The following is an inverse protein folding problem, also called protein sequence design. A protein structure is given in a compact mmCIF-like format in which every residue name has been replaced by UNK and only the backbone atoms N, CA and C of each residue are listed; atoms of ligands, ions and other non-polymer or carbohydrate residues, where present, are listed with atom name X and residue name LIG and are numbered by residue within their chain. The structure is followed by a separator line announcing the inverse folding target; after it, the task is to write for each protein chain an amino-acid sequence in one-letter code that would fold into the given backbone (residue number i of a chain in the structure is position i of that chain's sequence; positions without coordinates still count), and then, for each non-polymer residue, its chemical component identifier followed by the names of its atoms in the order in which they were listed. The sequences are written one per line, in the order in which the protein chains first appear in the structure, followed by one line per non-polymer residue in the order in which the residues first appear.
data_IF_107171432192
#
_entry.id   IF_107171432192
#
_cell.length_a   1.000
_cell.length_b   1.000
_cell.length_c   1.000
_cell.angle_alpha   90.00
_cell.angle_beta   90.00
_cell.angle_gamma   90.00
#
_symmetry.space_group_name_H-M   'P 1'
#
loop_
_entity.id
_entity.type
_entity.pdbx_description
1 polymer ?
#
# COMPACT_ATOMS: atom_id res chain seq x y z
N UNK A 1 -17.82 -8.21 29.91
CA UNK A 1 -18.15 -6.91 29.31
C UNK A 1 -17.00 -5.76 29.01
N UNK A 2 -16.99 -4.92 27.99
CA UNK A 2 -15.87 -3.98 27.95
C UNK A 2 -15.73 -2.70 28.40
N UNK A 3 -14.73 -2.55 29.00
CA UNK A 3 -14.12 -1.00 29.95
C UNK A 3 -14.81 -0.05 29.10
N UNK A 4 -15.43 1.04 29.89
CA UNK A 4 -15.91 2.23 29.43
C UNK A 4 -14.80 2.89 28.79
N UNK A 5 -15.02 3.82 27.32
CA UNK A 5 -13.86 4.49 27.04
C UNK A 5 -13.86 5.94 28.21
N UNK A 6 -13.05 5.76 28.41
CA UNK A 6 -12.59 7.81 28.63
C UNK A 6 -13.03 8.82 27.56
N UNK A 7 -13.23 9.76 28.28
CA UNK A 7 -13.33 10.91 27.06
C UNK A 7 -11.97 11.13 26.09
N UNK A 8 -11.13 11.02 26.40
CA UNK A 8 -9.88 10.98 25.43
C UNK A 8 -9.82 9.94 24.77
N UNK A 9 -10.62 8.53 25.05
CA UNK A 9 -10.58 7.47 24.16
C UNK A 9 -11.31 7.48 23.01
N UNK A 10 -12.93 8.45 23.28
CA UNK A 10 -13.76 8.83 22.18
C UNK A 10 -13.42 9.25 21.24
N UNK A 11 -12.83 10.76 22.04
CA UNK A 11 -12.26 11.44 20.71
C UNK A 11 -11.66 10.92 19.52
N UNK A 12 -10.35 10.06 20.72
CA UNK A 12 -9.51 9.33 19.33
C UNK A 12 -10.28 8.52 18.49
N UNK A 13 -11.06 7.80 19.13
CA UNK A 13 -12.04 6.87 17.93
C UNK A 13 -12.66 7.17 16.95
N UNK A 14 -13.35 8.29 17.62
CA UNK A 14 -14.59 9.15 16.49
C UNK A 14 -13.38 10.13 15.41
N UNK A 15 -12.18 10.64 15.53
CA UNK A 15 -10.85 11.16 14.70
C UNK A 15 -10.86 9.71 13.62
N UNK A 16 -10.75 8.70 14.40
CA UNK A 16 -10.45 7.49 13.49
C UNK A 16 -11.29 7.43 12.56
N UNK A 17 -12.84 7.08 13.09
CA UNK A 17 -13.57 6.61 12.08
C UNK A 17 -14.29 8.06 11.29
N UNK A 18 -14.19 9.55 11.65
CA UNK A 18 -13.80 10.65 10.94
C UNK A 18 -13.10 9.90 9.21
N UNK A 19 -11.82 10.35 9.63
CA UNK A 19 -10.97 9.99 8.83
C UNK A 19 -11.03 9.20 7.82
N UNK A 20 -11.55 7.76 7.85
CA UNK A 20 -11.82 6.78 7.63
C UNK A 20 -13.29 6.81 6.55
N UNK A 21 -14.10 7.55 6.99
CA UNK A 21 -15.04 7.92 6.16
C UNK A 21 -15.22 9.45 5.53
N UNK A 22 -14.34 10.19 5.48
CA UNK A 22 -13.93 11.46 4.73
C UNK A 22 -12.80 10.59 3.66
N UNK A 23 -11.72 10.18 4.06
CA UNK A 23 -11.21 10.15 3.25
C UNK A 23 -10.35 8.64 2.64
N UNK A 24 -11.41 7.48 3.51
CA UNK A 24 -11.43 6.22 2.97
C UNK A 24 -10.10 5.28 3.82
N UNK A 25 -9.33 6.35 4.78
CA UNK A 25 -7.90 5.47 5.37
C UNK A 25 -8.04 5.96 6.88
N UNK A 26 -7.53 5.47 7.66
CA UNK A 26 -7.34 6.03 9.18
C UNK A 26 -6.27 7.26 9.34
N UNK A 27 -6.21 7.67 10.44
CA UNK A 27 -5.04 8.62 10.50
C UNK A 27 -3.52 8.11 10.88
N UNK A 28 -2.84 8.86 10.74
CA UNK A 28 -1.06 8.43 11.29
C UNK A 28 -1.10 9.14 12.99
N UNK A 29 -0.42 7.96 13.38
CA UNK A 29 0.17 8.95 14.43
C UNK A 29 0.66 10.31 15.12
N UNK A 30 0.89 10.71 13.95
CA UNK A 30 1.40 12.11 14.13
C UNK A 30 0.10 13.41 13.68
N UNK A 31 -1.16 12.80 13.08
CA UNK A 31 -1.91 13.13 12.96
C UNK A 31 -2.99 13.40 13.94
N UNK A 32 -3.03 12.20 14.86
CA UNK A 32 -3.95 11.92 15.76
C UNK A 32 -3.24 13.14 16.77
N UNK A 33 -1.81 12.50 17.22
CA UNK A 33 -1.18 13.46 17.93
C UNK A 33 -1.63 15.57 18.01
N UNK A 34 -1.12 15.37 16.74
CA UNK A 34 -1.50 16.84 15.91
C UNK A 34 -3.15 17.31 16.23
N UNK A 35 -3.73 16.46 16.46
CA UNK A 35 -5.50 16.53 16.70
C UNK A 35 -5.72 16.72 17.91
N UNK A 36 -4.84 16.22 18.59
CA UNK A 36 -4.94 16.15 20.19
C UNK A 36 -4.35 17.20 20.94
N UNK A 37 -3.54 18.12 20.20
CA UNK A 37 -3.11 19.30 20.55
C UNK A 37 -1.98 18.60 21.01
N UNK A 38 -1.38 17.38 21.24
CA UNK A 38 -0.13 16.68 21.67
C UNK A 38 0.85 17.44 20.63
N UNK A 39 2.21 17.48 21.71
CA UNK A 39 3.45 17.65 20.96
C UNK A 39 4.15 16.46 20.94
N UNK A 40 3.95 15.53 21.21
CA UNK A 40 4.71 14.10 21.67
C UNK A 40 3.66 13.21 20.58
N UNK A 41 4.65 12.22 19.87
CA UNK A 41 3.90 10.77 19.13
C UNK A 41 3.40 10.45 20.26
N UNK A 42 4.26 10.15 21.09
CA UNK A 42 3.24 9.07 22.15
C UNK A 42 2.53 9.11 23.10
N UNK A 43 1.98 10.02 22.73
CA UNK A 43 0.25 10.91 23.31
C UNK A 43 -0.42 9.78 22.72
N UNK A 44 -0.69 9.59 21.41
CA UNK A 44 -1.75 8.89 20.80
C UNK A 44 -1.22 7.61 20.73
N UNK A 45 -0.29 6.98 20.90
CA UNK A 45 0.60 5.69 21.30
C UNK A 45 -0.27 4.80 21.97
N UNK A 46 -0.68 5.64 23.22
CA UNK A 46 -1.19 5.37 24.94
C UNK A 46 -2.51 4.88 24.39
N UNK A 47 -3.29 6.23 23.77
CA UNK A 47 -4.19 6.01 23.32
C UNK A 47 -4.80 5.07 22.84
N UNK A 48 -4.05 4.87 21.48
CA UNK A 48 -4.53 3.65 20.50
C UNK A 48 -4.15 2.56 21.29
N UNK A 49 -3.30 2.23 22.00
CA UNK A 49 -2.81 0.64 23.05
C UNK A 49 -4.12 0.51 23.76
N UNK A 50 -4.43 2.10 24.35
CA UNK A 50 -5.99 1.41 24.90
C UNK A 50 -7.09 1.10 24.33
N UNK A 51 -7.20 1.57 23.02
CA UNK A 51 -8.20 1.23 22.19
C UNK A 51 -8.42 0.06 21.84
N UNK A 52 -6.81 -0.76 21.86
CA UNK A 52 -6.56 -1.96 20.91
C UNK A 52 -7.12 -2.70 22.23
N UNK A 53 -6.06 -2.80 23.52
CA UNK A 53 -7.06 -3.81 24.51
C UNK A 53 -8.03 -3.66 24.75
N UNK A 54 -8.94 -2.88 24.77
CA UNK A 54 -10.37 -2.48 24.77
C UNK A 54 -11.47 -3.29 23.89
N UNK A 55 -10.75 -3.37 22.66
CA UNK A 55 -11.04 -4.39 21.41
C UNK A 55 -11.90 -3.64 21.06
N UNK A 56 -11.54 -2.03 20.51
CA UNK A 56 -12.27 -0.88 19.65
C UNK A 56 -11.41 -0.55 18.24
N UNK A 57 -10.52 -1.11 18.54
CA UNK A 57 -9.55 -0.96 17.27
C UNK A 57 -8.68 -2.55 17.30
N UNK A 58 -8.01 -2.48 15.82
CA UNK A 58 -6.69 -3.41 15.78
C UNK A 58 -5.18 -2.69 15.46
N UNK A 59 -4.47 -2.80 15.46
CA UNK A 59 -3.60 -1.84 15.21
C UNK A 59 -2.31 -3.22 14.14
N UNK A 60 -1.76 -2.68 13.54
CA UNK A 60 -1.09 -3.55 12.42
C UNK A 60 0.47 -2.88 12.09
N UNK A 61 1.21 -3.17 11.85
CA UNK A 61 2.44 -2.98 11.92
C UNK A 61 2.71 -1.84 10.49
N UNK A 62 1.96 -0.98 10.06
CA UNK A 62 1.40 0.36 8.95
C UNK A 62 1.50 1.69 9.49
N UNK A 63 2.00 2.09 8.65
CA UNK A 63 1.84 3.63 9.05
C UNK A 63 0.43 4.23 9.29
N UNK A 64 -0.33 3.99 8.68
CA UNK A 64 -2.12 3.71 8.70
C UNK A 64 -2.34 2.59 9.67
N UNK A 65 -1.75 2.03 10.07
CA UNK A 65 -1.81 0.26 10.40
C UNK A 65 -3.27 0.59 11.19
N UNK A 66 -4.43 1.19 11.46
CA UNK A 66 -5.50 1.27 12.51
C UNK A 66 -6.47 0.76 11.61
N UNK A 67 -7.21 -0.37 12.31
CA UNK A 67 -8.53 -0.80 11.99
C UNK A 67 -9.22 -1.18 13.36
N UNK A 68 -11.03 -0.29 12.25
CA UNK A 68 -11.91 -0.11 13.80
C UNK A 68 -12.67 -1.56 13.61
N UNK A 69 -12.83 -1.75 15.11
CA UNK A 69 -13.42 -3.43 14.89
C UNK A 69 -15.08 -2.99 15.65
N UNK A 70 -16.06 -2.77 14.27
CA UNK A 70 -17.81 -2.70 14.55
C UNK A 70 -17.84 -3.71 15.63
N UNK A 71 -19.33 -3.50 16.25
CA UNK A 71 -19.98 -3.76 17.07
C UNK A 71 -20.56 -5.25 17.30
N UNK A 72 -20.11 -5.96 16.05
CA UNK A 72 -20.67 -7.02 16.37
C UNK A 72 -19.41 -8.49 16.24
N UNK A 73 -18.36 -7.99 16.44
CA UNK A 73 -17.11 -8.91 17.38
C UNK A 73 -17.40 -8.12 18.64
N UNK A 74 -17.69 -7.19 18.83
CA UNK A 74 -17.75 -6.75 20.34
C UNK A 74 -18.55 -8.20 21.62
N UNK A 75 -19.68 -9.34 20.88
CA UNK A 75 -20.57 -10.10 21.84
C UNK A 75 -20.12 -11.20 21.21
N UNK A 76 -19.37 -11.84 20.55
CA UNK A 76 -18.65 -13.16 20.29
C UNK A 76 -18.21 -14.16 21.60
N UNK A 77 -18.10 -13.24 22.39
CA UNK A 77 -17.22 -13.46 23.84
C UNK A 77 -17.82 -14.25 24.93
N UNK A 78 -19.52 -14.01 24.74
CA UNK A 78 -20.12 -14.50 25.52
C UNK A 78 -21.84 -15.11 24.92
N UNK A 79 -22.19 -16.40 24.80
CA UNK A 79 -22.84 -16.59 25.12
C UNK A 79 -24.34 -16.25 23.54
N UNK A 80 -24.43 -17.45 22.75
CA UNK A 80 -25.66 -18.33 22.75
C UNK A 80 -26.86 -18.03 22.65
N UNK A 81 -27.91 -17.92 21.50
CA UNK A 81 -29.04 -18.30 21.42
C UNK A 81 -30.45 -17.20 21.24
N UNK A 82 -30.88 -17.19 20.51
CA UNK A 82 -32.66 -17.07 20.11
C UNK A 82 -32.92 -16.02 19.68
N UNK A 83 -33.35 -15.22 18.68
CA UNK A 83 -34.77 -15.51 17.96
C UNK A 83 -35.23 -14.61 16.85
N UNK A 84 -35.85 -15.30 16.31
CA UNK A 84 -37.10 -14.55 15.17
C UNK A 84 -37.22 -13.82 15.58
N UNK A 85 -37.20 -12.68 14.09
CA UNK A 85 -38.14 -11.83 13.96
C UNK A 85 -38.14 -10.89 12.40
N UNK A 86 -39.42 -11.92 11.56
CA UNK A 86 -39.48 -10.59 10.21
C UNK A 86 -39.84 -9.71 10.88
N UNK A 87 -39.23 -8.44 10.15
CA UNK A 87 -39.79 -6.93 9.59
C UNK A 87 -39.85 -6.70 8.28
N UNK A 88 -40.43 -6.83 7.39
CA UNK A 88 -40.82 -6.18 6.08
C UNK A 88 -40.70 -4.60 6.13
N UNK A 89 -39.07 -3.62 5.61
CA UNK A 89 -39.32 -2.79 5.07
C UNK A 89 -38.76 -2.91 3.68
N UNK A 90 -38.54 -2.32 2.90
CA UNK A 90 -37.99 -1.77 1.43
C UNK A 90 -37.05 -0.74 1.51
N UNK A 91 -35.53 -1.19 1.89
CA UNK A 91 -34.57 -0.77 2.03
C UNK A 91 -33.56 -1.52 0.85
N UNK A 92 -33.42 -0.86 -0.36
CA UNK A 92 -32.06 -1.05 -1.22
C UNK A 92 -31.32 -2.05 -0.46
N UNK A 93 -31.35 -3.15 -0.55
CA UNK A 93 -30.04 -3.48 0.87
C UNK A 93 -28.38 -3.33 -0.71
N UNK A 94 -27.70 -2.56 -0.18
CA UNK A 94 -26.90 -2.06 -0.61
C UNK A 94 -25.88 -3.39 -0.03
N UNK A 95 -25.06 -4.67 -0.37
CA UNK A 95 -24.96 -5.63 -0.56
C UNK A 95 -23.63 -5.15 0.71
N UNK A 96 -24.12 -6.41 1.97
CA UNK A 96 -22.69 -6.11 3.34
C UNK A 96 -21.59 -6.32 2.62
N UNK A 97 -20.58 -5.75 1.82
CA UNK A 97 -19.27 -5.52 1.63
C UNK A 97 -18.38 -6.36 2.29
N UNK A 98 -18.67 -6.04 3.43
CA UNK A 98 -18.07 -6.41 4.73
C UNK A 98 -17.36 -8.43 5.13
N UNK A 99 -17.99 -8.91 4.71
CA UNK A 99 -17.75 -10.77 4.89
C UNK A 99 -17.78 -11.22 3.38
N UNK A 100 -17.72 -10.74 2.56
CA UNK A 100 -17.22 -11.33 1.25
C UNK A 100 -15.88 -11.78 1.08
N UNK A 101 -15.32 -12.81 0.54
CA UNK A 101 -13.92 -13.79 0.46
C UNK A 101 -13.25 -12.70 -0.48
N UNK A 102 -14.00 -11.57 -1.03
CA UNK A 102 -12.95 -10.71 -2.35
C UNK A 102 -11.89 -9.81 -1.58
N UNK A 103 -13.17 -9.56 -0.26
CA UNK A 103 -12.51 -8.34 0.77
C UNK A 103 -10.77 -8.80 1.46
N UNK A 104 -11.16 -10.29 1.88
CA UNK A 104 -9.78 -11.20 2.53
C UNK A 104 -8.65 -11.31 1.57
N UNK A 105 -8.62 -10.73 -0.15
CA UNK A 105 -7.73 -10.93 -1.10
C UNK A 105 -7.36 -9.12 -1.14
N UNK A 106 -6.88 -8.75 -0.34
CA UNK A 106 -6.82 -6.78 -0.83
C UNK A 106 -5.25 -7.14 -0.78
N UNK A 107 -4.54 -7.10 -2.05
CA UNK A 107 -3.07 -6.71 -2.01
C UNK A 107 -2.76 -4.98 -1.19
N UNK A 108 -1.85 -4.78 -0.61
CA UNK A 108 -1.70 -3.71 -0.20
C UNK A 108 -0.05 -3.55 -0.31
N UNK A 109 0.31 -2.77 -1.16
CA UNK A 109 1.22 -2.71 -1.76
C UNK A 109 2.15 -1.30 -1.61
N UNK A 110 3.52 -1.33 -0.88
CA UNK A 110 4.07 0.22 -0.47
C UNK A 110 4.34 0.77 -2.30
N UNK A 111 4.29 2.38 -2.10
CA UNK A 111 4.62 2.88 -2.79
C UNK A 111 5.71 3.41 -3.12
N UNK A 112 6.76 3.48 -3.54
CA UNK A 112 8.27 3.60 -3.65
C UNK A 112 8.13 5.18 -4.69
N UNK A 113 8.45 6.10 -4.41
CA UNK A 113 8.09 7.32 -4.79
C UNK A 113 9.83 7.85 -5.38
N UNK A 114 11.17 7.75 -4.34
CA UNK A 114 12.34 8.33 -4.45
C UNK A 114 13.12 7.40 -4.19
N UNK A 115 14.07 6.09 -4.35
CA UNK A 115 15.34 5.70 -4.63
C UNK A 115 16.10 6.38 -3.58
N UNK A 116 16.71 6.22 -2.85
CA UNK A 116 17.84 6.96 -2.18
C UNK A 116 18.95 6.45 -2.30
N UNK A 117 20.10 7.16 -2.23
CA UNK A 117 21.49 6.67 -2.62
C UNK A 117 22.27 5.77 -2.07
N UNK A 118 22.63 4.39 -2.14
CA UNK A 118 23.42 3.23 -1.30
C UNK A 118 22.16 2.19 -0.82
N UNK A 119 20.68 3.22 -0.88
CA UNK A 119 19.86 1.94 0.43
C UNK A 119 18.98 1.19 -0.40
N UNK A 120 18.34 0.06 -0.21
CA UNK A 120 17.67 -0.36 -0.67
C UNK A 120 16.17 -0.45 -0.73
N UNK A 121 15.38 -0.92 -2.37
CA UNK A 121 14.65 0.18 -2.65
C UNK A 121 13.17 -0.16 -1.86
N UNK A 122 13.17 -0.88 -0.97
CA UNK A 122 12.38 -1.31 0.46
C UNK A 122 12.68 -0.33 1.01
N UNK A 123 13.51 0.14 1.64
CA UNK A 123 13.91 1.48 2.39
C UNK A 123 12.50 2.00 2.80
N UNK A 124 12.30 1.91 4.38
CA UNK A 124 11.04 2.95 4.96
C UNK A 124 11.02 4.36 4.54
N UNK A 125 12.42 4.90 4.04
CA UNK A 125 12.69 6.24 3.74
C UNK A 125 11.83 6.22 2.29
N UNK A 126 11.86 5.28 1.59
CA UNK A 126 11.56 5.28 0.15
C UNK A 126 10.29 5.22 0.16
N UNK A 127 9.02 4.87 0.79
CA UNK A 127 7.79 4.67 1.08
C UNK A 127 7.13 5.85 0.86
N UNK A 128 6.47 6.17 -0.06
CA UNK A 128 5.49 7.42 0.31
C UNK A 128 4.21 7.39 0.53
N UNK A 129 3.51 5.99 0.14
CA UNK A 129 2.21 5.57 0.54
C UNK A 129 2.55 4.00 0.56
N UNK A 130 0.78 3.87 0.48
CA UNK A 130 0.28 2.05 0.35
C UNK A 130 -0.66 2.18 -0.30
N UNK A 131 -1.03 1.27 -1.71
CA UNK A 131 -2.20 1.04 -2.42
C UNK A 131 -2.73 0.00 -2.01
N UNK A 132 -3.79 -0.26 -2.12
CA UNK A 132 -4.44 -1.06 -1.78
C UNK A 132 -5.23 -1.53 -3.16
N UNK A 133 -5.24 -2.29 -3.85
CA UNK A 133 -5.47 -3.75 -5.07
C UNK A 133 -5.69 -4.90 -5.33
N UNK A 134 -6.79 -5.31 -6.08
CA UNK A 134 -7.06 -6.26 -6.43
C UNK A 134 -5.83 -7.28 -6.93
N UNK A 135 -4.85 -7.96 -6.24
CA UNK A 135 -4.06 -8.96 -6.43
C UNK A 135 -4.40 -9.90 -7.98
N UNK A 136 -5.64 -9.85 -8.46
CA UNK A 136 -5.83 -10.85 -9.68
C UNK A 136 -5.68 -9.93 -11.03
N UNK A 137 -5.65 -8.56 -10.93
CA UNK A 137 -4.78 -7.85 -11.57
C UNK A 137 -3.42 -7.93 -12.21
N UNK A 138 -2.91 -8.82 -11.41
CA UNK A 138 -1.61 -8.85 -11.82
C UNK A 138 -0.71 -9.92 -11.88
N UNK A 139 -0.05 -10.89 -12.82
CA UNK A 139 0.68 -12.25 -12.74
C UNK A 139 1.88 -11.96 -13.51
N UNK A 140 3.04 -12.41 -12.10
CA UNK A 140 2.85 -12.91 -10.71
C UNK A 140 2.41 -11.62 -10.34
N UNK A 141 1.77 -12.02 -8.69
CA UNK A 141 1.50 -10.96 -7.88
C UNK A 141 2.99 -10.07 -7.84
N UNK A 142 2.20 -8.65 -7.87
CA UNK A 142 3.64 -7.93 -7.65
C UNK A 142 4.15 -7.63 -5.62
N UNK A 143 4.83 -7.06 -5.56
CA UNK A 143 5.66 -7.06 -4.05
C UNK A 143 5.46 -5.38 -3.62
N UNK A 144 5.71 -4.31 -4.53
CA UNK A 144 5.95 -3.25 -4.72
C UNK A 144 5.08 -2.46 -6.13
N UNK A 145 5.04 -1.15 -5.89
CA UNK A 145 4.72 -0.18 -7.05
C UNK A 145 5.67 0.93 -7.11
N UNK A 146 6.27 1.14 -7.77
CA UNK A 146 7.32 2.46 -7.88
C UNK A 146 6.71 3.33 -8.93
N UNK A 147 6.77 4.44 -8.39
CA UNK A 147 6.42 5.99 -8.77
C UNK A 147 7.72 6.20 -10.30
N UNK A 148 6.94 5.95 -11.49
CA UNK A 148 7.76 6.39 -12.70
C UNK A 148 8.09 8.01 -12.75
N UNK A 149 9.31 8.15 -12.97
CA UNK A 149 9.88 9.80 -13.45
C UNK A 149 10.32 9.65 -14.35
N UNK A 150 9.64 10.77 -15.80
CA UNK A 150 10.83 11.14 -17.12
C UNK A 150 9.93 10.07 -18.18
N UNK A 151 10.05 10.08 -19.34
CA UNK A 151 9.30 9.85 -20.91
C UNK A 151 10.23 8.95 -21.34
N UNK A 152 11.52 7.80 -20.82
CA UNK A 152 12.03 7.10 -21.33
C UNK A 152 11.59 5.51 -21.74
N UNK A 153 10.07 5.17 -21.17
CA UNK A 153 9.39 4.20 -21.75
C UNK A 153 8.29 4.64 -22.19
N UNK A 154 8.06 5.95 -22.47
CA UNK A 154 6.90 5.96 -23.59
C UNK A 154 6.15 5.46 -24.51
N UNK A 155 6.90 4.83 -25.07
CA UNK A 155 6.94 3.91 -26.62
C UNK A 155 6.44 2.71 -26.30
N UNK A 156 6.38 2.28 -24.71
CA UNK A 156 6.09 0.80 -24.18
C UNK A 156 4.70 1.26 -23.38
N UNK A 157 4.22 2.46 -23.41
CA UNK A 157 3.08 2.71 -22.92
C UNK A 157 3.66 3.51 -21.20
N UNK A 158 4.39 3.63 -20.80
CA UNK A 158 4.50 3.95 -19.42
C UNK A 158 4.76 5.35 -19.28
N UNK A 159 4.20 6.24 -18.60
CA UNK A 159 4.61 7.61 -18.89
C UNK A 159 5.02 8.51 -17.62
N UNK A 160 5.77 9.20 -17.76
CA UNK A 160 6.09 10.03 -16.36
C UNK A 160 4.68 10.25 -15.06
N UNK A 161 4.74 10.08 -13.85
CA UNK A 161 3.62 9.87 -13.12
C UNK A 161 3.24 8.69 -12.90
N UNK A 162 3.55 7.86 -13.94
CA UNK A 162 2.97 6.50 -13.59
C UNK A 162 2.76 5.94 -12.29
N UNK A 163 2.39 4.35 -11.97
CA UNK A 163 2.95 3.55 -11.08
C UNK A 163 3.15 2.16 -11.62
N UNK A 164 4.33 1.60 -11.70
CA UNK A 164 5.03 0.53 -12.32
C UNK A 164 4.56 -0.63 -10.98
N UNK A 165 3.85 -1.85 -11.18
CA UNK A 165 3.86 -3.16 -10.62
C UNK A 165 5.03 -3.40 -10.36
N UNK A 166 5.78 -4.07 -9.57
CA UNK A 166 7.04 -4.70 -9.88
C UNK A 166 7.33 -5.99 -8.93
N UNK A 167 7.03 -7.20 -9.76
CA UNK A 167 7.54 -8.52 -9.01
C UNK A 167 8.84 -8.73 -8.68
N UNK A 168 9.59 -8.63 -6.98
CA UNK A 168 10.79 -9.07 -7.18
C UNK A 168 11.70 -9.87 -7.70
N UNK A 169 12.71 -9.78 -8.38
CA UNK A 169 13.68 -10.64 -9.05
C UNK A 169 14.89 -10.20 -9.20
N UNK A 170 15.87 -11.11 -8.72
CA UNK A 170 17.22 -10.66 -9.53
C UNK A 170 18.03 -11.00 -10.54
N UNK A 171 16.84 -11.54 -11.39
CA UNK A 171 16.99 -12.11 -13.04
C UNK A 171 16.21 -11.47 -13.83
N UNK A 172 16.45 -11.59 -14.84
CA UNK A 172 15.23 -11.13 -16.14
C UNK A 172 15.89 -11.31 -17.58
N UNK A 173 14.48 -12.29 -18.18
CA UNK A 173 14.83 -12.70 -19.52
C UNK A 173 14.72 -11.45 -20.29
N UNK A 174 15.15 -11.37 -21.62
CA UNK A 174 15.45 -10.53 -22.66
C UNK A 174 14.20 -10.03 -22.98
N UNK A 175 13.87 -8.77 -23.77
CA UNK A 175 12.67 -7.98 -23.59
C UNK A 175 11.88 -7.69 -22.41
N UNK A 176 11.90 -8.01 -20.93
CA UNK A 176 11.33 -7.98 -19.60
C UNK A 176 11.56 -6.46 -19.43
N UNK A 177 10.89 -6.06 -18.77
CA UNK A 177 11.04 -4.22 -18.71
C UNK A 177 10.78 -4.51 -16.49
N UNK A 178 12.00 -3.86 -16.34
CA UNK A 178 12.97 -3.97 -15.34
C UNK A 178 13.00 -2.93 -14.85
N UNK A 179 12.44 -3.23 -12.94
CA UNK A 179 13.02 -1.68 -12.40
C UNK A 179 15.14 -2.43 -12.31
N UNK A 180 15.68 -2.12 -12.53
CA UNK A 180 17.05 -2.21 -12.07
C UNK A 180 18.05 -0.58 -11.76
N UNK A 181 18.54 -0.97 -10.79
CA UNK A 181 19.45 -0.15 -10.11
C UNK A 181 21.23 -0.19 -10.78
N UNK A 182 21.54 0.93 -11.27
CA UNK A 182 22.96 0.74 -11.70
C UNK A 182 23.34 2.04 -10.82
N UNK A 183 24.78 2.15 -10.37
CA UNK A 183 25.51 2.48 -9.02
C UNK A 183 24.23 2.40 -7.91
N UNK A 184 24.01 3.75 -7.67
CA UNK A 184 22.63 4.44 -7.02
C UNK A 184 21.25 4.96 -7.52
N UNK A 185 21.42 4.99 -8.74
CA UNK A 185 20.08 5.27 -9.26
C UNK A 185 19.16 4.14 -9.88
N UNK A 186 18.32 3.96 -9.88
CA UNK A 186 16.90 2.95 -9.77
C UNK A 186 16.25 3.92 -10.77
N UNK A 187 16.44 2.80 -12.17
CA UNK A 187 15.32 3.14 -13.84
C UNK A 187 15.03 1.69 -14.04
N UNK A 188 13.67 2.30 -14.78
CA UNK A 188 12.86 1.58 -15.54
C UNK A 188 13.49 1.27 -16.96
N UNK A 189 13.84 -0.12 -17.83
CA UNK A 189 14.59 -0.21 -18.83
C UNK A 189 13.93 -1.71 -19.33
N UNK A 190 14.07 -1.89 -20.46
CA UNK A 190 13.75 -3.29 -21.11
C UNK A 190 15.04 -3.86 -20.80
N UNK A 191 15.32 -5.17 -20.68
CA UNK A 191 16.39 -6.03 -20.08
C UNK A 191 16.73 -6.49 -21.49
N UNK A 192 17.98 -6.22 -21.85
CA UNK A 192 18.73 -7.26 -22.80
C UNK A 192 20.00 -7.92 -22.48
N UNK A 193 20.12 -9.18 -22.56
CA UNK A 193 21.50 -9.74 -22.46
C UNK A 193 22.05 -10.66 -23.56
N UNK A 194 22.92 -9.98 -24.04
CA UNK A 194 23.23 -10.48 -25.53
C UNK A 194 25.25 -10.63 -25.20
N UNK A 195 25.59 -11.87 -26.09
CA UNK A 195 26.90 -12.27 -25.81
C UNK A 195 27.50 -12.06 -24.32
N UNK A 196 27.26 -12.18 -23.73
CA UNK A 196 27.72 -12.03 -22.10
C UNK A 196 27.86 -10.23 -22.01
N UNK A 197 26.95 -9.48 -22.58
CA UNK A 197 26.88 -8.09 -22.29
C UNK A 197 25.65 -7.66 -21.99
N UNK A 198 25.34 -6.95 -20.92
CA UNK A 198 23.57 -6.73 -20.37
C UNK A 198 23.57 -4.76 -20.95
N UNK A 199 22.44 -4.85 -21.63
CA UNK A 199 22.19 -3.36 -21.47
C UNK A 199 20.74 -3.29 -21.19
N UNK A 200 20.36 -2.18 -21.00
CA UNK A 200 19.06 -1.31 -20.12
C UNK A 200 18.94 -0.74 -21.72
N UNK A 201 17.71 -0.99 -22.38
CA UNK A 201 17.30 -0.22 -23.34
C UNK A 201 16.00 0.39 -22.81
N UNK A 202 15.74 1.50 -23.53
CA UNK A 202 14.69 2.81 -23.28
C UNK A 202 13.72 2.15 -24.15
N UNK A 203 12.17 2.48 -24.28
CA UNK A 203 11.42 2.60 -24.94
C UNK A 203 10.83 3.85 -25.35
N UNK A 204 12.14 4.87 -25.51
CA UNK A 204 12.62 6.17 -26.21
C UNK A 204 13.38 6.49 -27.02
N UNK A 205 13.16 7.02 -28.19
CA UNK A 205 14.26 7.03 -29.27
C UNK A 205 15.17 8.24 -28.73
N UNK A 206 14.68 9.25 -27.95
CA UNK A 206 15.39 10.63 -27.70
C UNK A 206 16.54 9.82 -26.34
N UNK A 207 16.57 8.70 -26.21
CA UNK A 207 16.91 8.20 -24.79
C UNK A 207 18.47 6.85 -25.58
N UNK A 208 19.37 7.30 -25.51
CA UNK A 208 20.42 6.17 -25.49
C UNK A 208 20.48 4.76 -24.76
N UNK A 209 20.51 3.59 -24.93
CA UNK A 209 21.03 2.28 -24.65
C UNK A 209 21.31 2.60 -23.58
N UNK A 210 21.55 2.13 -22.18
CA UNK A 210 22.34 2.00 -21.01
C UNK A 210 23.27 0.56 -21.10
N UNK A 211 24.99 0.47 -21.84
CA UNK A 211 25.49 -0.49 -21.55
C UNK A 211 26.09 -0.98 -20.02
N UNK A 212 25.76 -1.95 -19.67
CA UNK A 212 26.06 -1.93 -18.45
C UNK A 212 27.66 -2.79 -17.86
N UNK A 213 28.30 -1.59 -17.59
CA UNK A 213 30.08 -1.92 -17.44
C UNK A 213 30.25 -1.96 -15.97
N UNK A 214 29.55 -1.57 -14.92
CA UNK A 214 29.57 -2.06 -13.36
C UNK A 214 28.62 -2.79 -12.86
N UNK A 215 28.21 -2.72 -11.26
CA UNK A 215 27.52 -3.27 -10.57
C UNK A 215 25.46 -2.88 -11.29
N UNK A 216 25.36 -4.09 -11.69
CA UNK A 216 23.73 -3.89 -11.58
C UNK A 216 23.02 -5.03 -10.68
N UNK A 217 21.85 -4.34 -10.14
CA UNK A 217 21.26 -5.06 -9.46
C UNK A 217 20.01 -4.93 -9.96
N UNK A 218 19.20 -5.83 -10.37
CA UNK A 218 17.98 -6.72 -10.72
C UNK A 218 16.48 -6.09 -9.41
N UNK A 219 16.51 -5.29 -9.63
CA UNK A 219 15.38 -5.32 -8.13
C UNK A 219 14.05 -6.00 -8.57
N UNK A 220 13.34 -5.82 -9.72
CA UNK A 220 12.07 -6.58 -10.05
C UNK A 220 11.62 -6.50 -11.54
N UNK A 221 10.73 -7.72 -12.08
CA UNK A 221 10.01 -7.22 -12.89
C UNK A 221 9.02 -6.38 -12.92
N UNK A 222 8.96 -5.72 -14.06
CA UNK A 222 7.20 -5.01 -13.94
C UNK A 222 6.47 -5.16 -14.73
N UNK A 223 5.54 -5.70 -13.84
CA UNK A 223 4.44 -7.09 -14.09
C UNK A 223 2.82 -6.01 -14.24
N UNK A 224 2.95 -4.77 -14.15
CA UNK A 224 1.77 -3.76 -14.75
C UNK A 224 2.13 -2.39 -14.11
N UNK A 225 1.09 -1.43 -15.19
CA UNK A 225 0.99 -0.30 -14.89
C UNK A 225 -0.18 -0.09 -14.58
N UNK A 226 -0.08 1.42 -13.64
CA UNK A 226 -1.31 2.09 -12.76
C UNK A 226 -0.88 3.39 -13.14
N UNK A 227 -2.09 3.91 -13.61
CA UNK A 227 -2.12 5.18 -14.28
C UNK A 227 -3.50 5.97 -13.42
N UNK A 228 -3.48 7.40 -12.64
CA UNK A 228 -4.40 7.71 -11.98
C UNK A 228 -5.17 8.98 -12.99
N UNK A 229 -4.46 9.41 -14.25
CA UNK A 229 -5.39 10.07 -14.44
C UNK A 229 -4.96 10.31 -16.35
N UNK A 230 -5.40 10.35 -17.10
CA UNK A 230 -5.09 10.48 -18.36
C UNK A 230 -4.80 12.06 -18.94
#
# INVERSE_FOLDING_TARGET
MNEPLSPRQKDVLALIERSIAEHGYPPTRSEISAALGATSPNAAEQHLRALERKGYIEILPLARGIRVLGEKRREKRGQSEFSKRKVFSGVVSIPKIHSDPVFARILRLPLIGRVAAGQPILAEQSIEDELALDPQLFTPTPDFLLRVRGDSMRDAGIHDGDFVAVARSRDAANGQIVVARIDDEATVKTFERKDGRIRLLPANPDYAPIDVDGDLVIEGRVVGVIRRSL
#
